data_IF_518923667848
#
_entry.id   IF_518923667848
#
_cell.length_a   1.000
_cell.length_b   1.000
_cell.length_c   1.000
_cell.angle_alpha   90.00
_cell.angle_beta   90.00
_cell.angle_gamma   90.00
#
_symmetry.space_group_name_H-M   'P 1'
#
loop_
_entity.id
_entity.type
_entity.pdbx_description
1 polymer ?
#
# COMPACT_ATOMS: atom_id res chain seq x y z
N UNK A 1 21.12 17.64 -32.95
CA UNK A 1 21.24 16.81 -32.36
C UNK A 1 19.60 16.36 -31.53
N UNK A 2 19.47 15.07 -31.23
CA UNK A 2 18.00 15.35 -30.20
C UNK A 2 18.35 15.71 -29.01
N UNK A 3 17.78 16.40 -28.31
CA UNK A 3 17.54 16.44 -26.53
C UNK A 3 17.77 15.00 -25.96
N UNK A 4 18.07 14.99 -24.86
CA UNK A 4 18.31 14.07 -24.11
C UNK A 4 17.11 14.23 -23.72
N UNK A 5 15.88 12.97 -22.88
CA UNK A 5 15.04 12.64 -21.67
C UNK A 5 14.83 13.50 -20.44
N UNK A 6 16.00 14.44 -20.02
CA UNK A 6 16.06 14.95 -19.10
C UNK A 6 16.13 16.49 -19.83
N UNK A 7 16.40 16.58 -20.92
CA UNK A 7 16.85 17.95 -21.59
C UNK A 7 15.23 18.01 -22.01
N UNK A 8 14.01 17.41 -22.43
CA UNK A 8 13.37 17.66 -22.74
C UNK A 8 12.23 17.33 -21.67
N UNK A 9 12.54 17.16 -20.70
CA UNK A 9 11.43 17.45 -19.66
C UNK A 9 12.05 18.45 -18.54
N UNK A 10 13.01 18.78 -18.99
CA UNK A 10 13.75 20.39 -17.87
C UNK A 10 12.84 21.88 -18.76
N UNK A 11 12.78 21.37 -20.54
CA UNK A 11 12.53 22.20 -21.48
C UNK A 11 10.73 22.21 -21.16
N UNK A 12 9.82 21.37 -20.87
CA UNK A 12 8.53 21.19 -21.19
C UNK A 12 8.15 21.38 -19.37
N UNK A 13 9.07 21.34 -19.08
CA UNK A 13 8.84 22.16 -17.09
C UNK A 13 8.92 23.76 -17.26
N UNK A 14 9.58 24.15 -18.53
CA UNK A 14 10.14 25.31 -18.34
C UNK A 14 8.91 26.12 -19.27
N UNK A 15 8.77 25.95 -20.36
CA UNK A 15 7.56 26.46 -20.86
C UNK A 15 6.18 25.99 -20.18
N UNK A 16 5.73 24.92 -19.52
CA UNK A 16 4.82 24.96 -18.59
C UNK A 16 4.68 26.25 -17.52
N UNK A 17 5.75 25.90 -16.96
CA UNK A 17 5.85 27.27 -15.69
C UNK A 17 5.67 28.83 -16.37
N UNK A 18 6.40 28.91 -17.39
CA UNK A 18 6.28 30.24 -18.07
C UNK A 18 4.42 30.38 -18.46
N UNK A 19 3.69 29.67 -19.06
CA UNK A 19 2.51 29.52 -18.98
C UNK A 19 1.25 29.62 -17.85
N UNK A 20 2.29 29.53 -16.60
CA UNK A 20 1.60 29.47 -15.05
C UNK A 20 1.68 30.66 -15.17
N UNK A 21 1.49 32.30 -15.34
CA UNK A 21 1.86 33.49 -14.76
C UNK A 21 0.42 33.96 -13.34
N UNK A 22 1.70 34.48 -13.03
CA UNK A 22 1.31 34.59 -10.89
C UNK A 22 0.37 33.31 -10.39
N UNK A 23 1.64 32.75 -9.68
CA UNK A 23 1.62 32.19 -8.50
C UNK A 23 0.08 32.17 -7.51
N UNK A 24 -0.17 30.81 -7.70
CA UNK A 24 -1.94 30.83 -7.19
C UNK A 24 -2.21 31.23 -5.79
N UNK A 25 -3.11 31.35 -5.42
CA UNK A 25 -4.02 32.11 -3.92
C UNK A 25 -3.62 30.67 -3.26
N UNK A 26 -3.42 29.29 -3.32
CA UNK A 26 -2.97 28.72 -2.76
C UNK A 26 -1.52 28.68 -2.10
N UNK A 27 -0.45 29.25 -2.61
CA UNK A 27 0.75 29.22 -1.99
C UNK A 27 0.54 30.46 -1.17
N UNK A 28 -0.04 31.11 -1.05
CA UNK A 28 0.10 32.03 0.04
C UNK A 28 -0.70 31.37 1.39
N UNK A 29 -1.37 30.56 1.20
CA UNK A 29 -1.72 29.86 1.92
C UNK A 29 -1.33 28.67 2.88
N UNK A 30 -0.23 28.22 1.96
CA UNK A 30 0.39 27.17 2.57
C UNK A 30 1.89 28.10 3.39
N UNK A 31 1.97 29.28 2.93
CA UNK A 31 3.09 30.42 3.87
C UNK A 31 2.19 30.92 5.06
N UNK A 32 0.91 30.50 5.50
CA UNK A 32 0.61 31.18 6.67
C UNK A 32 0.24 30.16 7.91
N UNK A 33 1.23 29.73 7.88
CA UNK A 33 1.71 28.21 8.97
C UNK A 33 0.95 29.18 10.34
N UNK A 34 0.68 30.53 10.56
CA UNK A 34 0.47 30.97 12.00
C UNK A 34 -0.68 30.94 11.85
N UNK A 35 -1.80 30.03 12.51
CA UNK A 35 -3.36 30.56 12.38
C UNK A 35 -3.96 29.04 11.73
N UNK A 36 -4.31 28.36 13.31
CA UNK A 36 -5.46 27.31 13.31
C UNK A 36 -6.59 27.55 11.76
N UNK A 37 -6.83 27.59 11.01
CA UNK A 37 -8.08 27.45 10.42
C UNK A 37 -8.28 25.66 10.20
N UNK A 38 -9.54 25.63 10.23
CA UNK A 38 -10.39 24.32 10.27
C UNK A 38 -10.32 23.87 8.68
N UNK A 39 -9.98 22.59 8.40
CA UNK A 39 -9.86 21.92 7.29
C UNK A 39 -11.45 21.54 6.55
N UNK A 40 -12.39 22.05 7.28
CA UNK A 40 -13.64 22.51 6.88
C UNK A 40 -14.13 23.53 6.18
N UNK A 41 -13.23 24.64 6.11
CA UNK A 41 -13.30 25.99 5.01
C UNK A 41 -12.80 25.73 3.70
N UNK A 42 -11.64 24.43 3.40
CA UNK A 42 -11.55 24.76 1.96
C UNK A 42 -13.08 24.24 1.27
N UNK A 43 -13.79 24.82 0.61
CA UNK A 43 -15.16 24.88 0.27
C UNK A 43 -15.19 23.95 -1.34
N UNK A 44 -15.78 22.66 -0.97
CA UNK A 44 -15.88 21.61 -1.93
C UNK A 44 -16.02 22.83 -3.47
N UNK A 45 -16.59 23.67 -3.49
CA UNK A 45 -17.46 24.45 -4.59
C UNK A 45 -16.87 25.27 -5.72
N UNK A 46 -15.41 24.79 -5.52
CA UNK A 46 -14.83 25.46 -6.43
C UNK A 46 -13.37 25.17 -7.15
N UNK A 47 -13.76 23.31 -7.47
CA UNK A 47 -12.61 22.58 -7.76
C UNK A 47 -13.01 21.59 -9.07
N UNK A 48 -13.07 22.24 -9.92
CA UNK A 48 -13.65 21.49 -11.55
C UNK A 48 -12.44 20.37 -11.41
N UNK A 49 -12.71 19.33 -12.98
CA UNK A 49 -11.65 18.36 -13.00
C UNK A 49 -10.34 19.18 -13.37
N UNK A 50 -10.21 20.01 -14.69
CA UNK A 50 -9.42 20.83 -14.80
C UNK A 50 -8.25 21.53 -13.81
N UNK A 51 -9.00 21.91 -12.81
CA UNK A 51 -8.14 22.42 -11.87
C UNK A 51 -7.64 21.52 -10.92
N UNK A 52 -7.87 20.20 -10.96
CA UNK A 52 -7.53 18.86 -9.92
C UNK A 52 -6.36 18.60 -11.36
N UNK A 53 -6.55 18.64 -11.89
CA UNK A 53 -5.28 17.89 -12.72
C UNK A 53 -4.23 18.66 -13.24
N UNK A 54 -4.80 20.35 -13.38
CA UNK A 54 -3.61 21.39 -13.31
C UNK A 54 -2.84 21.13 -11.72
N UNK A 55 -3.28 21.15 -10.66
CA UNK A 55 -2.66 20.66 -9.62
C UNK A 55 -1.87 19.27 -9.79
N UNK A 56 -2.19 18.36 -10.09
CA UNK A 56 -1.15 17.00 -10.12
C UNK A 56 -0.03 17.36 -11.19
N UNK A 57 -0.44 18.26 -12.34
CA UNK A 57 0.61 18.40 -13.09
C UNK A 57 1.55 19.36 -12.76
N UNK A 58 1.24 20.51 -11.85
CA UNK A 58 2.50 21.37 -10.91
C UNK A 58 3.03 20.58 -9.75
N UNK A 59 1.97 19.36 -9.45
CA UNK A 59 2.84 18.37 -8.06
C UNK A 59 4.18 17.84 -8.86
N UNK A 60 3.91 17.14 -9.86
CA UNK A 60 4.18 16.43 -10.52
C UNK A 60 5.83 17.09 -11.32
N UNK A 61 5.96 18.80 -11.76
CA UNK A 61 6.96 19.02 -12.23
C UNK A 61 8.02 19.71 -11.22
N UNK A 62 6.75 19.85 -10.13
CA UNK A 62 7.67 20.07 -8.81
C UNK A 62 8.95 19.19 -7.87
N UNK A 63 8.15 18.13 -8.02
CA UNK A 63 8.88 16.35 -7.10
C UNK A 63 9.12 15.79 -8.62
N UNK A 64 8.82 16.01 -9.22
CA UNK A 64 9.36 14.67 -10.37
C UNK A 64 8.37 13.22 -9.91
N UNK A 65 7.90 13.28 -9.53
CA UNK A 65 6.70 12.09 -8.95
C UNK A 65 5.35 12.57 -8.58
N UNK A 66 4.41 11.93 -9.04
CA UNK A 66 3.05 12.10 -8.30
C UNK A 66 3.08 12.46 -6.91
N UNK A 67 1.96 12.86 -6.57
CA UNK A 67 1.75 12.98 -5.17
C UNK A 67 0.99 11.46 -4.50
N UNK A 68 1.43 11.36 -2.80
CA UNK A 68 0.37 10.40 -2.59
C UNK A 68 -1.18 10.49 -2.08
N UNK A 69 -1.90 10.04 -1.55
CA UNK A 69 -3.37 10.45 -1.14
C UNK A 69 -3.21 11.76 -0.27
N UNK A 70 -2.35 11.47 0.81
CA UNK A 70 -2.20 12.11 2.04
C UNK A 70 -0.72 13.54 1.48
N UNK A 71 -0.71 13.16 0.68
CA UNK A 71 0.44 14.70 0.43
C UNK A 71 -0.50 15.48 -0.60
N UNK A 72 -1.87 15.01 -0.68
CA UNK A 72 -2.67 16.15 -1.98
C UNK A 72 -3.81 16.60 -1.38
N UNK A 73 -3.74 17.95 -0.79
CA UNK A 73 -4.71 18.34 0.06
C UNK A 73 -6.27 18.12 -0.79
N UNK A 74 -6.48 18.09 -2.11
CA UNK A 74 -7.54 17.95 -2.72
C UNK A 74 -8.18 16.48 -3.09
N UNK A 75 -7.49 15.38 -2.64
CA UNK A 75 -7.51 14.08 -2.87
C UNK A 75 -9.13 13.60 -2.68
N UNK A 76 -9.96 14.90 -1.85
CA UNK A 76 -11.73 13.98 -1.61
C UNK A 76 -11.71 14.23 -2.92
N UNK A 77 -11.66 15.66 -3.34
CA UNK A 77 -11.92 16.12 -4.48
C UNK A 77 -12.12 15.63 -5.46
N UNK A 78 -10.77 15.30 -5.99
CA UNK A 78 -10.26 14.37 -7.17
C UNK A 78 -10.69 12.91 -7.03
N UNK A 79 -10.83 12.39 -6.20
CA UNK A 79 -12.24 11.23 -5.85
C UNK A 79 -13.76 11.69 -6.20
N UNK A 80 -14.34 12.37 -5.81
CA UNK A 80 -15.27 13.05 -6.43
C UNK A 80 -16.12 13.21 -8.03
N UNK A 81 -14.79 14.14 -8.40
CA UNK A 81 -15.16 14.85 -9.26
C UNK A 81 -14.88 13.66 -10.58
N UNK A 82 -13.79 12.58 -10.03
CA UNK A 82 -13.03 11.67 -11.04
C UNK A 82 -13.61 10.52 -11.00
N UNK A 83 -14.57 10.52 -9.65
CA UNK A 83 -14.66 8.69 -9.18
C UNK A 83 -13.67 7.98 -8.27
N UNK A 84 -12.48 8.11 -8.64
CA UNK A 84 -11.67 7.61 -7.83
C UNK A 84 -10.39 8.45 -8.00
N UNK A 85 -9.47 8.46 -7.40
CA UNK A 85 -8.05 8.59 -7.19
C UNK A 85 -7.02 8.43 -8.13
N UNK A 86 -7.16 6.89 -8.67
CA UNK A 86 -6.20 6.17 -9.61
C UNK A 86 -7.01 6.93 -11.20
N UNK A 87 -7.78 7.31 -11.12
CA UNK A 87 -8.74 7.62 -12.23
C UNK A 87 -8.84 9.35 -12.77
N UNK A 88 -8.58 10.19 -11.75
CA UNK A 88 -7.85 11.31 -11.35
C UNK A 88 -6.27 11.21 -11.69
N UNK A 89 -5.37 10.35 -11.50
CA UNK A 89 -4.51 10.09 -12.36
C UNK A 89 -4.25 9.72 -13.41
N UNK A 90 -4.84 8.80 -13.54
CA UNK A 90 -5.20 8.32 -15.10
C UNK A 90 -5.33 9.59 -16.41
N UNK A 91 -6.28 10.62 -16.01
CA UNK A 91 -7.17 11.55 -16.65
C UNK A 91 -6.63 12.55 -16.99
N UNK A 92 -5.11 12.81 -15.90
CA UNK A 92 -3.85 13.96 -15.50
C UNK A 92 -3.53 13.74 -16.38
N UNK A 93 -3.19 12.13 -17.22
CA UNK A 93 -2.12 11.99 -18.32
C UNK A 93 -0.53 11.67 -17.26
N UNK A 94 -1.01 10.61 -16.18
CA UNK A 94 -0.21 10.23 -15.21
C UNK A 94 -0.57 8.20 -14.88
N UNK A 95 0.57 7.90 -14.79
CA UNK A 95 0.10 6.26 -14.34
C UNK A 95 0.27 6.33 -12.89
N UNK A 96 -0.89 5.69 -12.08
CA UNK A 96 -0.77 5.94 -10.94
C UNK A 96 -0.07 5.06 -9.82
N UNK A 97 0.00 5.49 -9.18
CA UNK A 97 0.81 4.94 -7.96
C UNK A 97 0.56 3.25 -7.53
N UNK A 98 1.31 2.33 -7.45
CA UNK A 98 0.90 0.72 -7.46
C UNK A 98 0.31 0.84 -5.58
N UNK A 99 -0.89 0.04 -6.01
CA UNK A 99 -1.12 -0.04 -4.96
C UNK A 99 -0.49 -1.53 -4.26
N UNK A 100 -0.34 -0.98 -3.05
CA UNK A 100 0.50 -2.14 -2.15
C UNK A 100 -0.69 -3.31 -2.21
N UNK A 101 -0.11 -5.03 -2.55
CA UNK A 101 -0.77 -5.75 -2.36
C UNK A 101 -1.93 -5.80 -3.41
N UNK A 102 -2.16 -5.02 -4.41
CA UNK A 102 -2.74 -5.42 -5.62
C UNK A 102 -2.24 -6.30 -6.53
N UNK A 103 -1.38 -7.01 -6.90
CA UNK A 103 -0.93 -8.26 -7.20
C UNK A 103 -1.46 -9.25 -6.31
N UNK A 104 -2.14 -10.22 -6.65
CA UNK A 104 -2.81 -11.72 -6.09
C UNK A 104 -1.79 -12.63 -6.88
N UNK A 105 -1.61 -13.78 -6.17
CA UNK A 105 -0.59 -15.37 -6.40
C UNK A 105 -1.48 -16.22 -6.78
N UNK A 106 -1.29 -17.07 -7.31
CA UNK A 106 -2.46 -17.96 -7.51
C UNK A 106 -1.37 -19.70 -6.86
N UNK A 107 -2.00 -19.95 -5.76
CA UNK A 107 -1.24 -21.34 -5.38
C UNK A 107 -1.44 -22.89 -6.24
N UNK A 108 -1.32 -23.43 -5.94
CA UNK A 108 -0.84 -24.68 -6.88
C UNK A 108 -2.87 -25.36 -6.90
N UNK A 109 -3.08 -25.06 -5.66
CA UNK A 109 -4.52 -25.78 -4.71
C UNK A 109 -5.47 -25.03 -5.30
N UNK A 110 -5.22 -23.64 -6.18
CA UNK A 110 -6.32 -22.46 -6.22
C UNK A 110 -6.27 -21.88 -5.22
N UNK A 111 -5.40 -21.77 -4.00
CA UNK A 111 -6.02 -20.70 -2.89
C UNK A 111 -4.97 -19.12 -3.51
N UNK A 112 -5.86 -17.80 -3.30
CA UNK A 112 -5.75 -16.95 -3.35
C UNK A 112 -4.62 -16.14 -2.99
N UNK A 113 -3.35 -15.65 -2.92
CA UNK A 113 -2.48 -15.39 -1.99
C UNK A 113 -1.63 -14.03 -2.08
N UNK A 114 -2.00 -12.68 -1.55
CA UNK A 114 -2.05 -11.72 -1.49
C UNK A 114 -0.07 -11.67 -1.52
N UNK A 115 1.12 -12.63 -1.16
CA UNK A 115 2.49 -11.99 -1.67
C UNK A 115 2.82 -13.20 -2.24
N UNK A 116 4.09 -12.95 -2.85
CA UNK A 116 4.53 -14.57 -3.28
C UNK A 116 5.19 -15.81 -2.02
N UNK A 117 5.54 -15.35 -0.80
CA UNK A 117 6.34 -15.88 -0.13
C UNK A 117 4.75 -16.91 0.27
N UNK A 118 3.50 -16.32 0.67
CA UNK A 118 2.46 -17.17 0.87
C UNK A 118 1.83 -17.96 -0.27
N UNK A 119 2.30 -17.61 -1.11
CA UNK A 119 2.40 -18.68 -2.38
C UNK A 119 3.33 -19.79 -2.60
N UNK A 120 4.19 -19.53 -1.44
CA UNK A 120 5.61 -20.54 -1.54
C UNK A 120 4.75 -21.47 -0.21
N UNK A 121 4.66 -20.61 0.88
CA UNK A 121 4.34 -21.51 1.98
C UNK A 121 2.85 -22.57 1.59
N UNK A 122 2.06 -22.08 1.05
CA UNK A 122 0.88 -22.61 0.45
C UNK A 122 1.53 -23.73 -0.10
N UNK A 123 2.04 -23.67 -1.50
CA UNK A 123 2.25 -24.98 -2.55
C UNK A 123 3.28 -25.82 -1.95
N UNK A 124 3.83 -25.30 -0.46
CA UNK A 124 4.55 -26.16 0.32
C UNK A 124 3.91 -27.46 0.67
N UNK A 125 3.07 -26.43 1.73
CA UNK A 125 1.55 -27.28 2.59
C UNK A 125 0.68 -28.58 1.60
N UNK A 126 0.74 -27.84 0.60
CA UNK A 126 -0.09 -28.44 -0.67
C UNK A 126 0.86 -29.89 -1.64
N UNK A 127 2.28 -29.64 -1.58
CA UNK A 127 2.66 -30.45 -2.07
C UNK A 127 3.47 -31.33 -0.98
N UNK A 128 3.22 -31.27 0.12
CA UNK A 128 3.20 -32.24 1.11
C UNK A 128 2.16 -32.80 1.53
N UNK A 129 0.98 -32.86 1.04
CA UNK A 129 -0.30 -33.46 1.45
C UNK A 129 -1.05 -32.69 2.10
N UNK A 130 -0.40 -31.29 2.96
CA UNK A 130 -1.04 -30.96 4.27
C UNK A 130 -2.49 -29.96 4.13
N UNK A 131 -3.13 -30.65 4.67
CA UNK A 131 -4.82 -30.02 4.74
C UNK A 131 -4.53 -28.60 5.25
N UNK A 132 -4.68 -27.69 4.98
CA UNK A 132 -5.01 -26.37 5.54
C UNK A 132 -5.90 -25.23 4.95
N UNK A 133 -6.01 -24.70 6.00
CA UNK A 133 -6.74 -23.47 5.99
C UNK A 133 -6.49 -22.27 5.49
N UNK A 134 -7.13 -21.34 4.96
CA UNK A 134 -6.34 -19.99 4.72
C UNK A 134 -7.13 -19.04 5.40
N UNK A 135 -6.62 -17.48 5.83
CA UNK A 135 -7.41 -16.39 6.46
C UNK A 135 -8.46 -17.22 7.76
N UNK A 136 -7.60 -18.31 8.47
CA UNK A 136 -8.60 -18.82 9.68
C UNK A 136 -8.50 -17.80 10.69
N UNK A 137 -9.85 -17.68 11.40
CA UNK A 137 -10.12 -16.54 12.13
C UNK A 137 -9.86 -16.93 13.85
N UNK A 138 -9.09 -16.59 14.51
CA UNK A 138 -8.34 -16.49 15.82
C UNK A 138 -10.31 -16.53 17.09
N UNK A 139 -10.53 -17.41 17.27
CA UNK A 139 -12.13 -17.54 17.84
C UNK A 139 -11.98 -16.38 18.73
N UNK A 140 -13.21 -15.85 18.71
CA UNK A 140 -13.82 -14.77 19.65
C UNK A 140 -13.03 -13.74 19.13
N UNK A 141 -12.51 -13.31 17.82
CA UNK A 141 -12.01 -12.23 17.58
C UNK A 141 -12.12 -11.73 15.97
N UNK A 142 -11.73 -10.75 15.69
CA UNK A 142 -11.64 -10.00 13.91
C UNK A 142 -9.99 -10.58 13.39
N UNK A 143 -9.30 -11.00 14.47
CA UNK A 143 -7.93 -11.54 14.01
C UNK A 143 -8.09 -12.73 13.34
N UNK A 144 -7.41 -13.12 12.00
CA UNK A 144 -6.80 -13.84 11.12
C UNK A 144 -5.58 -14.33 11.43
N UNK A 145 -5.22 -15.10 11.15
CA UNK A 145 -4.23 -16.17 10.49
C UNK A 145 -3.85 -16.38 9.04
N UNK A 146 -2.63 -16.49 8.94
CA UNK A 146 -2.15 -16.90 7.56
C UNK A 146 -2.72 -18.17 6.97
N UNK A 147 -2.53 -19.23 7.78
CA UNK A 147 -2.94 -20.65 7.86
C UNK A 147 -3.18 -21.24 8.88
N UNK A 148 -3.68 -21.92 8.97
CA UNK A 148 -3.89 -23.59 10.01
C UNK A 148 -4.15 -24.24 9.44
N UNK A 149 -3.52 -25.32 10.12
CA UNK A 149 -3.39 -26.91 10.05
C UNK A 149 -3.45 -27.14 11.14
N UNK A 150 -4.75 -28.56 11.17
CA UNK A 150 -5.09 -29.29 12.88
C UNK A 150 -5.17 -27.61 13.41
N UNK A 151 -4.69 -27.81 14.65
CA UNK A 151 -4.56 -27.21 15.88
C UNK A 151 -3.34 -26.18 15.82
N UNK A 152 -2.67 -25.70 14.61
CA UNK A 152 -1.86 -24.98 14.46
C UNK A 152 -2.04 -23.41 13.76
N UNK A 153 -1.78 -22.68 14.19
CA UNK A 153 -1.92 -21.43 13.71
C UNK A 153 -0.52 -21.13 12.92
N UNK A 154 0.00 -20.85 12.00
CA UNK A 154 0.53 -20.59 11.50
C UNK A 154 0.18 -19.00 10.74
N UNK A 155 1.50 -18.14 11.19
CA UNK A 155 1.30 -16.56 10.35
C UNK A 155 2.61 -16.31 10.32
N UNK A 156 2.97 -15.36 8.66
CA UNK A 156 3.73 -15.10 8.04
C UNK A 156 4.18 -13.51 8.20
N UNK A 157 5.18 -13.34 8.82
CA UNK A 157 5.37 -11.48 9.47
C UNK A 157 6.42 -11.42 8.37
N UNK A 158 5.68 -11.11 6.98
CA UNK A 158 6.65 -10.69 5.69
C UNK A 158 6.99 -9.12 5.90
N UNK A 159 6.40 -8.67 6.96
CA UNK A 159 6.72 -7.02 6.70
C UNK A 159 7.27 -6.76 8.23
N UNK A 160 7.70 -7.43 9.00
CA UNK A 160 8.26 -7.09 10.52
C UNK A 160 9.29 -5.96 10.25
N UNK A 161 9.20 -5.24 11.32
CA UNK A 161 10.06 -3.54 11.41
C UNK A 161 9.67 -2.83 10.32
N UNK A 162 8.79 -3.34 9.42
CA UNK A 162 8.60 -2.40 8.18
C UNK A 162 7.47 -0.76 8.50
N UNK A 163 7.24 -0.80 9.59
CA UNK A 163 6.55 0.34 10.48
C UNK A 163 5.89 -0.61 11.47
N UNK A 164 6.09 1.12 12.49
CA UNK A 164 4.81 0.63 13.82
C UNK A 164 3.65 0.13 13.81
N UNK A 165 3.08 0.64 12.60
CA UNK A 165 1.24 0.60 12.94
C UNK A 165 1.33 -0.80 12.34
N UNK A 166 2.31 -1.61 11.69
CA UNK A 166 2.63 -3.04 11.49
C UNK A 166 3.18 -4.13 12.42
N UNK A 167 3.51 -3.55 13.12
CA UNK A 167 5.01 -4.48 14.60
C UNK A 167 3.59 -4.32 15.31
N UNK A 168 2.97 -3.39 15.46
CA UNK A 168 1.61 -3.10 16.36
C UNK A 168 0.89 -4.01 16.49
N UNK A 169 0.23 -4.66 15.02
CA UNK A 169 -0.84 -5.74 14.96
C UNK A 169 -0.37 -7.10 15.21
N UNK A 170 1.16 -7.01 14.56
CA UNK A 170 2.20 -8.37 14.51
C UNK A 170 1.64 -8.86 16.65
N UNK A 171 2.28 -7.82 17.12
CA UNK A 171 2.21 -7.88 18.54
C UNK A 171 1.49 -7.98 19.27
N UNK A 172 -0.28 -7.55 19.08
CA UNK A 172 -1.78 -7.50 19.57
C UNK A 172 -2.13 -9.20 18.87
N UNK A 173 -1.64 -9.53 17.79
CA UNK A 173 -1.85 -11.22 17.13
C UNK A 173 -1.07 -11.84 18.71
N UNK A 174 0.32 -12.10 18.87
CA UNK A 174 1.49 -12.46 19.28
C UNK A 174 0.48 -12.67 20.95
N UNK A 175 0.12 -11.55 21.22
CA UNK A 175 -0.55 -11.24 22.77
C UNK A 175 -1.53 -12.39 22.77
N UNK A 176 -2.46 -12.08 21.73
CA UNK A 176 -3.43 -12.31 21.96
C UNK A 176 -3.44 -14.34 21.93
N UNK A 177 -2.72 -15.16 20.83
CA UNK A 177 -2.21 -16.19 21.01
C UNK A 177 -1.56 -16.49 22.39
N UNK A 178 -0.76 -15.82 22.95
CA UNK A 178 0.11 -16.58 24.39
C UNK A 178 -1.25 -16.18 25.69
N UNK A 179 -2.48 -15.40 25.64
CA UNK A 179 -3.26 -15.29 26.30
C UNK A 179 -4.00 -16.49 26.16
N UNK A 180 -4.59 -16.75 25.37
CA UNK A 180 -4.80 -18.28 24.81
C UNK A 180 -4.97 -18.83 24.78
N UNK A 181 -3.31 -19.40 24.77
CA UNK A 181 -2.23 -20.76 25.00
C UNK A 181 -2.18 -21.53 23.73
N UNK A 182 -2.72 -20.71 22.63
CA UNK A 182 -3.02 -21.17 21.23
C UNK A 182 -1.43 -21.77 20.66
N UNK A 183 -1.46 -23.27 19.78
CA UNK A 183 -0.52 -23.70 19.37
C UNK A 183 -0.02 -22.37 17.93
N UNK A 184 1.44 -22.10 18.12
CA UNK A 184 0.99 -20.99 17.03
C UNK A 184 2.88 -21.15 16.45
N UNK A 185 2.99 -21.30 15.09
CA UNK A 185 4.39 -21.14 14.35
C UNK A 185 4.34 -19.18 13.96
N UNK A 186 5.40 -19.06 14.03
CA UNK A 186 5.69 -17.89 13.46
C UNK A 186 7.03 -17.93 12.42
N UNK A 187 6.88 -17.32 11.24
CA UNK A 187 7.62 -17.42 9.77
C UNK A 187 7.65 -15.85 10.05
N UNK A 188 9.09 -15.69 9.16
CA UNK A 188 9.87 -14.43 8.88
C UNK A 188 10.12 -14.88 7.18
N UNK A 189 10.53 -13.44 6.48
CA UNK A 189 10.71 -13.68 5.48
C UNK A 189 12.37 -14.14 5.37
N UNK A 190 13.05 -14.23 6.76
CA UNK A 190 14.58 -14.97 6.53
C UNK A 190 14.50 -16.31 6.59
N UNK A 191 12.93 -16.91 6.81
CA UNK A 191 12.68 -18.53 6.86
C UNK A 191 12.33 -19.30 5.49
N UNK A 192 12.09 -18.20 4.71
CA UNK A 192 11.85 -18.35 3.55
C UNK A 192 12.76 -17.83 2.14
N UNK A 193 13.66 -17.14 2.60
CA UNK A 193 14.57 -16.19 1.83
C UNK A 193 15.91 -16.05 2.42
N UNK A 194 17.10 -16.24 1.95
CA UNK A 194 17.40 -16.81 0.82
C UNK A 194 17.52 -18.36 0.92
N UNK A 195 17.12 -18.96 2.02
CA UNK A 195 17.35 -20.15 2.71
C UNK A 195 15.73 -20.93 2.85
N UNK A 196 15.09 -21.57 2.03
CA UNK A 196 14.04 -22.03 2.38
C UNK A 196 14.23 -22.99 3.61
N UNK A 197 13.60 -22.99 4.64
CA UNK A 197 13.09 -23.39 5.82
C UNK A 197 11.92 -24.15 6.82
N UNK A 198 11.24 -24.30 5.62
CA UNK A 198 9.78 -24.80 5.85
C UNK A 198 9.59 -25.73 7.15
N UNK A 199 10.11 -27.01 6.19
CA UNK A 199 10.70 -28.30 6.67
C UNK A 199 10.92 -28.23 8.18
N UNK A 200 11.76 -27.14 8.36
CA UNK A 200 12.63 -27.35 10.20
C UNK A 200 11.39 -26.83 11.01
N UNK A 201 10.61 -25.73 10.56
CA UNK A 201 10.01 -24.63 11.04
C UNK A 201 8.33 -25.85 11.55
N UNK A 202 7.96 -26.45 10.39
CA UNK A 202 6.61 -26.70 10.45
C UNK A 202 6.94 -28.49 11.11
N UNK A 203 8.31 -29.03 11.07
CA UNK A 203 7.81 -30.53 11.62
C UNK A 203 7.24 -30.68 12.63
N UNK A 204 6.39 -29.92 13.65
CA UNK A 204 5.62 -30.19 14.68
C UNK A 204 4.02 -30.55 14.27
N UNK A 205 4.08 -30.14 12.85
CA UNK A 205 3.05 -29.85 12.29
C UNK A 205 2.49 -31.12 11.57
N UNK A 206 3.29 -31.43 10.97
CA UNK A 206 3.30 -32.88 10.03
C UNK A 206 2.65 -33.70 10.69
#
# INVERSE_FOLDING_TARGET
MSLSLEQKIKLKRRNYLNSLGNLSSTEKLLASRKGGLRRSQLTTKQYTREKISKLLKEFYLKNGRIPFKKEFLHEKVARREFGSWNKAIIESGFKPNPVKFSKKYIANDGHICDSLAEKLIDDWLNTKQIIHERNARYNGTHFTCDFKVKDFYIEFFGLSNSSKKYDESMRRKLQFIKENKLKHISIYQKDIFPKFRLQVLLKDVI
#
